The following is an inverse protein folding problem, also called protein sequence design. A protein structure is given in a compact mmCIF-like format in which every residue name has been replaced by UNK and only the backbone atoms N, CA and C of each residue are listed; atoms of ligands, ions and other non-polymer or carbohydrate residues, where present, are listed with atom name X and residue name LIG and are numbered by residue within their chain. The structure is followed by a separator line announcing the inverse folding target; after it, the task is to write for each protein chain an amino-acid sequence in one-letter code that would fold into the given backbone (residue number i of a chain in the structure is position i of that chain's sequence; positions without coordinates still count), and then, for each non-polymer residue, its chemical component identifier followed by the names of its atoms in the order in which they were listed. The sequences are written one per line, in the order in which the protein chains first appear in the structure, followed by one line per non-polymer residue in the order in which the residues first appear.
data_IF_070612712444
#
_entry.id   IF_070612712444
#
_cell.length_a   1.000
_cell.length_b   1.000
_cell.length_c   1.000
_cell.angle_alpha   90.00
_cell.angle_beta   90.00
_cell.angle_gamma   90.00
#
_symmetry.space_group_name_H-M   'P 1'
#
loop_
_entity.id
_entity.type
_entity.pdbx_description
1 polymer ?
#
# COMPACT_ATOMS: atom_id res chain seq x y z
N UNK A 1 9.04 26.02 13.15
CA UNK A 1 7.48 26.06 13.34
C UNK A 1 7.38 25.11 14.64
N UNK A 2 5.60 25.63 14.49
CA UNK A 2 5.25 25.28 16.10
C UNK A 2 4.87 23.87 16.25
N UNK A 3 4.67 23.50 17.03
CA UNK A 3 4.66 21.27 17.36
C UNK A 3 3.06 21.23 16.19
N UNK A 4 2.24 22.16 16.79
CA UNK A 4 0.60 22.55 15.94
C UNK A 4 1.09 21.86 14.43
N UNK A 5 1.77 22.92 13.79
CA UNK A 5 1.96 22.82 12.15
C UNK A 5 2.62 21.61 11.77
N UNK A 6 3.36 21.22 12.28
CA UNK A 6 3.87 19.79 12.30
C UNK A 6 2.88 18.52 12.32
N UNK A 7 1.91 18.40 13.41
CA UNK A 7 0.80 17.49 13.27
C UNK A 7 -0.01 17.82 12.34
N UNK A 8 -0.52 19.12 12.20
CA UNK A 8 -1.49 19.24 10.50
C UNK A 8 -0.70 18.54 9.35
N UNK A 9 0.73 19.08 9.35
CA UNK A 9 0.80 18.47 8.12
C UNK A 9 1.05 17.24 7.79
N UNK A 10 1.42 16.56 8.78
CA UNK A 10 1.56 14.85 9.54
C UNK A 10 -0.08 14.26 9.02
N UNK A 11 -0.74 14.80 9.65
CA UNK A 11 -2.75 14.70 9.50
C UNK A 11 -3.00 14.91 7.91
N UNK A 12 -2.73 15.49 7.17
CA UNK A 12 -3.12 16.02 5.93
C UNK A 12 -2.74 14.45 4.71
N UNK A 13 -1.21 14.49 5.39
CA UNK A 13 -0.43 13.36 5.04
C UNK A 13 -1.05 12.20 5.28
N UNK A 14 -1.16 11.57 6.02
CA UNK A 14 -1.38 10.44 6.20
C UNK A 14 -2.94 10.49 5.89
N UNK A 15 -3.70 11.36 5.65
CA UNK A 15 -5.08 11.21 5.12
C UNK A 15 -4.99 11.02 3.62
N UNK A 16 -4.44 11.32 3.04
CA UNK A 16 -4.26 11.61 1.47
C UNK A 16 -3.28 9.88 1.30
N UNK A 17 -2.42 10.11 2.12
CA UNK A 17 -1.85 8.39 1.61
C UNK A 17 -3.04 7.45 2.15
N UNK A 18 -4.04 7.47 3.43
CA UNK A 18 -4.96 6.56 3.51
C UNK A 18 -6.24 6.28 2.55
N UNK A 19 -6.14 7.44 2.35
CA UNK A 19 -7.46 7.50 1.34
C UNK A 19 -6.97 6.93 -0.15
N UNK A 20 -6.04 6.92 -0.51
CA UNK A 20 -5.85 6.78 -1.75
C UNK A 20 -5.62 5.28 -1.83
N UNK A 21 -5.01 4.73 -0.59
CA UNK A 21 -4.52 3.17 -0.37
C UNK A 21 -5.91 2.28 -0.26
N UNK A 22 -7.02 3.04 0.30
CA UNK A 22 -8.44 2.14 0.46
C UNK A 22 -8.89 2.00 -0.81
N UNK A 23 -8.70 3.24 -1.96
CA UNK A 23 -9.56 3.09 -3.17
C UNK A 23 -8.88 1.90 -4.00
N UNK A 24 -7.48 1.77 -3.53
CA UNK A 24 -6.48 0.95 -4.53
C UNK A 24 -6.86 -0.60 -3.92
N UNK A 25 -6.62 -0.88 -2.58
CA UNK A 25 -7.67 -2.14 -1.82
C UNK A 25 -8.87 -2.55 -1.91
N UNK A 26 -9.92 -1.82 -1.56
CA UNK A 26 -11.18 -2.57 -1.41
C UNK A 26 -12.52 -1.73 -2.26
N UNK A 27 -12.07 -1.18 -3.81
CA UNK A 27 -12.68 -1.59 -4.86
C UNK A 27 -12.09 -2.17 -6.40
N UNK A 28 -10.57 -1.43 -6.68
CA UNK A 28 -9.81 -1.09 -7.61
C UNK A 28 -9.08 -2.90 -7.40
N UNK A 29 -8.85 -3.19 -6.73
CA UNK A 29 -7.91 -4.21 -6.69
C UNK A 29 -9.11 -5.84 -6.91
N UNK A 30 -9.90 -5.88 -6.20
CA UNK A 30 -11.36 -7.43 -6.29
C UNK A 30 -11.96 -6.53 -7.58
N UNK A 31 -12.25 -5.90 -7.80
CA UNK A 31 -12.60 -5.53 -9.05
C UNK A 31 -12.03 -6.19 -10.22
N UNK A 32 -10.53 -5.54 -10.57
CA UNK A 32 -9.16 -6.12 -11.68
C UNK A 32 -8.93 -7.68 -11.43
N UNK A 33 -9.14 -8.12 -10.22
CA UNK A 33 -9.09 -9.82 -10.12
C UNK A 33 -10.16 -10.76 -10.39
N UNK A 34 -11.62 -9.98 -10.09
CA UNK A 34 -12.72 -10.58 -10.76
C UNK A 34 -12.71 -10.12 -12.04
N UNK A 35 -12.31 -9.35 -12.78
CA UNK A 35 -12.30 -8.75 -14.42
C UNK A 35 -11.23 -9.74 -15.16
N UNK A 36 -10.10 -10.77 -14.46
CA UNK A 36 -9.26 -11.07 -14.58
C UNK A 36 -9.94 -12.78 -14.78
N UNK A 37 -11.24 -13.02 -14.17
CA UNK A 37 -11.58 -14.50 -13.73
C UNK A 37 -10.82 -14.91 -12.13
N UNK A 38 -10.43 -14.51 -11.37
CA UNK A 38 -10.46 -14.60 -10.14
C UNK A 38 -11.81 -15.46 -9.42
N UNK A 39 -11.70 -16.23 -8.99
CA UNK A 39 -12.59 -17.01 -7.73
C UNK A 39 -12.74 -15.96 -6.46
N UNK A 40 -13.67 -16.01 -5.37
CA UNK A 40 -13.77 -16.00 -3.90
C UNK A 40 -12.61 -16.33 -3.39
N UNK A 41 -11.84 -17.39 -3.14
CA UNK A 41 -11.02 -17.98 -2.55
C UNK A 41 -9.67 -17.39 -3.26
N UNK A 42 -9.46 -16.75 -4.23
CA UNK A 42 -8.41 -16.25 -4.14
C UNK A 42 -8.60 -14.54 -4.42
N UNK A 43 -9.62 -14.23 -4.59
CA UNK A 43 -9.41 -12.85 -4.08
C UNK A 43 -9.88 -12.88 -2.23
N UNK A 44 -10.22 -13.93 -1.88
CA UNK A 44 -9.25 -14.04 -0.05
C UNK A 44 -8.32 -14.36 0.20
N UNK A 45 -7.18 -14.99 -0.66
CA UNK A 45 -5.74 -15.36 -0.56
C UNK A 45 -5.00 -13.49 -0.68
N UNK A 46 -5.77 -12.93 -1.91
CA UNK A 46 -4.89 -11.85 -1.95
C UNK A 46 -4.78 -10.80 -1.00
N UNK A 47 -6.02 -10.80 -0.40
CA UNK A 47 -6.31 -9.57 0.86
C UNK A 47 -6.09 -10.22 1.95
N UNK A 48 -5.86 -11.46 2.36
CA UNK A 48 -5.08 -12.37 3.10
C UNK A 48 -3.58 -12.30 3.31
N UNK A 49 -3.12 -11.97 1.99
CA UNK A 49 -1.49 -12.43 2.02
C UNK A 49 -0.63 -10.21 1.81
N UNK A 50 -1.60 -9.91 1.65
CA UNK A 50 -0.99 -8.39 1.32
C UNK A 50 -1.75 -8.02 2.78
N UNK A 51 -2.34 -8.25 3.72
CA UNK A 51 -2.38 -8.21 4.86
C UNK A 51 -1.20 -8.68 5.87
N UNK A 52 -0.90 -10.19 5.76
CA UNK A 52 0.08 -10.39 6.20
C UNK A 52 1.31 -10.11 5.91
N UNK A 53 1.98 -9.53 5.05
CA UNK A 53 3.07 -9.17 4.45
C UNK A 53 3.29 -7.88 5.02
N UNK A 54 2.29 -6.67 5.40
CA UNK A 54 1.67 -5.69 5.54
C UNK A 54 2.33 -5.48 7.23
N UNK A 55 1.88 -6.69 7.89
CA UNK A 55 1.87 -6.86 9.72
C UNK A 55 3.09 -7.60 9.93
N UNK A 56 4.33 -7.92 8.76
CA UNK A 56 5.08 -8.60 9.24
C UNK A 56 6.36 -7.13 9.23
N UNK A 57 5.81 -6.70 7.97
CA UNK A 57 6.66 -5.67 7.38
C UNK A 57 7.39 -4.81 8.37
N UNK A 58 5.68 -3.97 8.39
CA UNK A 58 5.48 -2.57 9.24
C UNK A 58 7.04 -2.62 10.95
N UNK A 59 6.75 -3.27 11.50
CA UNK A 59 7.56 -3.02 12.61
C UNK A 59 8.58 -3.16 12.11
N UNK A 60 9.13 -3.90 11.09
CA UNK A 60 10.79 -4.17 10.66
C UNK A 60 11.60 -2.54 10.11
N UNK A 61 9.98 -2.11 9.00
CA UNK A 61 10.57 -0.64 8.40
C UNK A 61 10.31 0.21 9.94
N UNK A 62 9.63 0.37 10.45
CA UNK A 62 9.31 1.46 11.74
C UNK A 62 10.73 1.19 12.46
N UNK A 63 11.41 0.09 12.57
CA UNK A 63 12.58 -0.26 13.60
C UNK A 63 13.94 0.59 12.46
N UNK A 64 13.72 0.38 11.38
CA UNK A 64 14.60 0.63 10.27
C UNK A 64 14.66 2.54 10.27
N UNK A 65 12.86 2.77 10.42
CA UNK A 65 12.87 4.30 10.24
C UNK A 65 13.52 5.09 11.53
N UNK A 66 13.46 4.39 12.86
CA UNK A 66 14.02 4.89 14.35
C UNK A 66 15.10 5.01 14.12
N UNK A 67 16.08 4.29 13.28
CA UNK A 67 17.10 3.88 13.23
C UNK A 67 18.03 5.06 11.93
N UNK A 68 17.78 4.77 11.13
CA UNK A 68 18.46 5.88 9.20
C UNK A 68 17.83 7.06 8.87
N UNK A 69 16.87 7.25 9.80
CA UNK A 69 16.09 8.77 9.74
C UNK A 69 14.57 8.19 9.59
N UNK A 70 13.23 9.28 10.01
CA UNK A 70 12.26 9.34 9.44
C UNK A 70 11.93 9.43 7.99
N UNK A 71 12.28 10.63 6.95
CA UNK A 71 11.99 11.33 6.31
C UNK A 71 12.16 10.29 5.00
N UNK A 72 13.38 9.82 4.77
CA UNK A 72 13.73 8.78 3.58
C UNK A 72 13.27 7.99 3.78
N UNK A 73 12.98 7.46 5.07
CA UNK A 73 11.77 6.10 4.84
C UNK A 73 10.32 6.53 4.07
N UNK A 74 10.12 7.42 4.93
CA UNK A 74 8.66 7.97 4.52
C UNK A 74 8.45 8.67 3.03
N UNK A 75 9.47 9.31 2.54
CA UNK A 75 9.91 9.40 1.27
C UNK A 75 9.75 8.16 -0.06
N UNK A 76 10.33 7.23 0.13
CA UNK A 76 10.63 6.19 -0.43
C UNK A 76 9.48 5.38 -0.27
N UNK A 77 8.74 5.00 0.72
CA UNK A 77 7.59 4.70 0.86
C UNK A 77 6.08 5.15 -0.15
N UNK A 78 6.24 6.58 0.03
CA UNK A 78 5.59 7.38 -1.19
C UNK A 78 5.95 7.00 -2.39
N UNK A 79 6.71 6.79 -2.81
CA UNK A 79 7.69 6.87 -3.82
C UNK A 79 6.80 5.83 -5.19
N UNK A 80 7.30 4.65 -3.67
CA UNK A 80 6.82 3.13 -3.90
C UNK A 80 5.09 3.31 -4.61
N UNK A 81 4.83 3.34 -3.36
CA UNK A 81 3.21 3.82 -3.62
C UNK A 81 2.77 4.51 -4.78
N UNK A 82 3.18 5.54 -5.30
CA UNK A 82 2.91 6.55 -6.40
C UNK A 82 3.20 5.50 -7.47
N UNK A 83 4.01 5.11 -7.78
CA UNK A 83 4.75 3.94 -8.98
C UNK A 83 4.02 2.33 -8.81
N UNK A 84 3.45 1.69 -7.92
CA UNK A 84 2.85 0.61 -8.17
C UNK A 84 1.67 0.36 -9.04
N UNK A 85 1.06 1.55 -8.75
CA UNK A 85 -0.35 1.22 -9.59
C UNK A 85 -0.40 1.42 -11.38
N UNK A 86 0.82 1.96 -11.32
CA UNK A 86 1.01 1.98 -13.22
C UNK A 86 1.86 0.24 -13.15
N UNK A 87 1.98 -0.22 -12.63
CA UNK A 87 2.62 -2.46 -12.48
C UNK A 87 1.13 -2.77 -13.42
N UNK A 88 0.07 -2.29 -12.76
CA UNK A 88 -0.72 -3.03 -13.23
C UNK A 88 -1.36 -2.76 -14.54
N UNK A 89 -0.72 -2.28 -15.61
CA UNK A 89 -0.99 -2.34 -17.11
C UNK A 89 -0.67 -3.52 -17.80
N UNK A 90 0.83 -4.24 -16.85
CA UNK A 90 0.91 -5.07 -17.29
C UNK A 90 0.61 -6.67 -16.51
N UNK A 91 -0.47 -6.60 -15.86
CA UNK A 91 -1.32 -7.56 -15.09
C UNK A 91 -2.50 -7.68 -16.09
N UNK A 92 -2.22 -9.66 -16.27
CA UNK A 92 -3.01 -10.29 -17.32
C UNK A 92 -3.27 -11.33 -16.78
N UNK A 93 -3.24 -11.35 -15.59
CA UNK A 93 -4.15 -12.88 -14.99
C UNK A 93 -3.95 -12.44 -13.30
N UNK A 94 -4.82 -13.49 -12.54
CA UNK A 94 -4.85 -13.40 -10.95
C UNK A 94 -3.71 -13.65 -10.23
N UNK A 95 -2.55 -14.52 -10.72
CA UNK A 95 -1.55 -15.07 -9.91
C UNK A 95 -0.40 -13.75 -10.54
N UNK A 96 -0.54 -13.12 -11.36
CA UNK A 96 0.71 -11.94 -11.43
C UNK A 96 -0.02 -10.63 -10.14
N UNK A 97 -1.36 -10.73 -10.35
CA UNK A 97 -2.21 -9.79 -9.62
C UNK A 97 -1.41 -9.87 -7.57
N UNK A 98 -1.23 -11.03 -7.54
CA UNK A 98 -0.86 -11.69 -6.37
C UNK A 98 0.61 -11.54 -6.36
N UNK A 99 1.56 -11.31 -6.77
CA UNK A 99 2.82 -11.58 -6.81
C UNK A 99 3.31 -10.20 -6.76
N UNK A 100 2.24 -9.36 -7.41
CA UNK A 100 2.33 -7.33 -6.95
C UNK A 100 2.38 -6.87 -5.81
#
# INVERSE_FOLDING_TARGET
MSATQNLVKLTAADFLVRSTYQMGKSPVLPLMAASLGADAFFLGMIVSVSTMTGLGLKPLFGLLSDRWGRWSWMMGGTLIFIGMPFLYKWIETPNELMML
#
